data_IF_095052773321
#
_entry.id   IF_095052773321
#
_cell.length_a   1.000
_cell.length_b   1.000
_cell.length_c   1.000
_cell.angle_alpha   90.00
_cell.angle_beta   90.00
_cell.angle_gamma   90.00
#
_symmetry.space_group_name_H-M   'P 1'
#
loop_
_entity.id
_entity.type
_entity.pdbx_description
1 polymer ?
#
# COMPACT_ATOMS: atom_id res chain seq x y z
N UNK A 1 -0.90 3.33 52.16
CA UNK A 1 -0.60 3.98 51.34
C UNK A 1 -0.21 5.31 51.49
N UNK A 2 0.17 5.58 53.16
CA UNK A 2 0.29 6.34 54.25
C UNK A 2 2.04 7.29 54.02
N UNK A 3 2.71 6.89 53.03
CA UNK A 3 4.23 7.75 52.97
C UNK A 3 4.71 7.58 51.54
N UNK A 4 4.08 8.19 50.82
CA UNK A 4 4.36 8.41 49.63
C UNK A 4 4.33 10.25 48.75
N UNK A 5 2.67 10.31 49.62
CA UNK A 5 2.27 11.91 49.55
C UNK A 5 3.23 12.80 50.47
N UNK A 6 3.70 12.52 50.42
CA UNK A 6 5.16 13.63 51.75
C UNK A 6 5.82 14.23 51.25
N UNK A 7 5.99 14.36 49.92
CA UNK A 7 6.86 14.78 48.87
C UNK A 7 6.62 15.90 47.82
N UNK A 8 5.47 16.09 47.71
CA UNK A 8 5.03 16.94 46.36
C UNK A 8 4.77 18.38 47.27
N UNK A 9 4.65 18.30 48.31
CA UNK A 9 4.07 19.50 49.35
C UNK A 9 4.89 20.69 49.60
N UNK A 10 6.53 20.81 49.12
CA UNK A 10 7.68 21.39 49.59
C UNK A 10 7.88 22.92 48.24
N UNK A 11 6.93 22.60 47.37
CA UNK A 11 6.93 23.47 45.85
C UNK A 11 5.70 24.28 45.83
N UNK A 12 5.26 24.90 46.81
CA UNK A 12 4.12 25.98 46.84
C UNK A 12 3.09 26.45 45.93
N UNK A 13 2.62 25.87 44.89
CA UNK A 13 2.13 26.50 43.58
C UNK A 13 0.62 25.47 43.10
N UNK A 14 0.11 25.07 44.42
CA UNK A 14 -1.24 24.28 43.81
C UNK A 14 -1.82 24.17 45.25
N UNK A 15 -3.41 24.65 45.48
CA UNK A 15 -4.14 23.99 46.51
C UNK A 15 -5.27 22.88 46.45
N UNK A 16 -5.12 21.86 47.12
CA UNK A 16 -5.91 20.55 46.65
C UNK A 16 -6.98 20.91 47.58
N UNK A 17 -8.32 21.18 47.01
CA UNK A 17 -9.58 20.75 47.71
C UNK A 17 -10.24 19.90 47.16
N UNK A 18 -11.09 18.54 47.89
CA UNK A 18 -12.20 18.04 48.15
C UNK A 18 -13.56 18.70 48.51
N UNK A 19 -14.19 18.07 47.48
CA UNK A 19 -15.74 18.41 47.40
C UNK A 19 -16.86 17.25 47.68
N UNK A 20 -17.20 17.19 48.13
CA UNK A 20 -18.66 16.66 48.70
C UNK A 20 -19.28 15.29 48.37
N UNK A 21 -19.81 14.66 48.84
CA UNK A 21 -20.25 13.45 49.09
C UNK A 21 -20.91 12.30 48.52
N UNK A 22 -20.16 11.68 47.63
CA UNK A 22 -21.08 9.82 47.30
C UNK A 22 -20.36 9.07 46.65
N UNK A 23 -19.77 8.07 47.03
CA UNK A 23 -18.48 7.22 46.21
C UNK A 23 -19.12 7.17 45.10
N UNK A 24 -18.87 7.30 43.82
CA UNK A 24 -18.57 6.69 42.65
C UNK A 24 -17.76 7.21 41.15
N UNK A 25 -17.31 8.57 41.37
CA UNK A 25 -16.52 9.69 40.84
C UNK A 25 -15.16 10.46 41.57
N UNK A 26 -14.06 10.03 41.27
CA UNK A 26 -13.30 10.92 41.98
C UNK A 26 -12.58 11.91 40.43
N UNK A 27 -13.38 13.27 40.62
CA UNK A 27 -12.38 14.15 39.65
C UNK A 27 -11.16 15.21 40.57
N UNK A 28 -10.08 15.06 39.79
CA UNK A 28 -9.27 16.13 40.30
C UNK A 28 -9.52 17.32 39.48
N UNK A 29 -9.77 18.59 39.99
CA UNK A 29 -9.17 20.04 39.43
C UNK A 29 -8.43 20.69 39.70
N UNK A 30 -7.14 20.94 39.09
CA UNK A 30 -6.67 22.07 39.40
C UNK A 30 -5.81 23.26 38.64
N UNK A 31 -6.64 24.59 39.31
CA UNK A 31 -6.65 25.85 38.89
C UNK A 31 -5.20 26.66 39.25
N UNK A 32 -4.55 27.58 38.09
CA UNK A 32 -3.98 28.55 38.15
C UNK A 32 -4.40 29.79 38.11
N UNK A 33 -3.40 30.62 39.35
CA UNK A 33 -4.00 31.75 39.52
C UNK A 33 -3.49 32.88 38.36
N UNK A 34 -3.69 33.96 38.00
CA UNK A 34 -3.29 35.25 37.05
C UNK A 34 -1.99 35.87 38.13
N UNK A 35 -1.20 35.92 38.49
CA UNK A 35 -0.82 37.95 37.87
C UNK A 35 0.09 38.93 39.35
N UNK A 36 1.02 39.18 39.25
CA UNK A 36 1.45 40.30 39.85
C UNK A 36 2.86 40.70 38.95
N UNK A 37 3.12 41.84 38.08
CA UNK A 37 4.52 42.17 37.56
C UNK A 37 4.87 43.14 38.08
N UNK A 38 6.49 43.42 38.31
CA UNK A 38 7.07 44.54 37.96
C UNK A 38 8.72 44.09 37.53
N UNK A 39 9.46 45.11 37.05
CA UNK A 39 10.11 45.06 35.73
C UNK A 39 11.66 45.04 36.11
N UNK A 40 12.69 45.01 34.02
CA UNK A 40 13.34 45.53 33.83
C UNK A 40 14.34 45.20 32.68
N UNK A 41 14.02 45.15 31.67
CA UNK A 41 14.98 45.31 30.06
C UNK A 41 16.12 44.08 29.59
N UNK A 42 16.09 44.11 28.33
CA UNK A 42 16.44 42.78 28.01
C UNK A 42 17.54 42.36 27.24
N UNK A 43 17.49 41.05 27.43
CA UNK A 43 18.62 40.59 26.25
C UNK A 43 18.14 39.29 25.44
N UNK A 44 17.99 39.19 24.22
CA UNK A 44 17.36 38.39 22.79
C UNK A 44 18.11 37.10 23.38
N UNK A 45 16.80 36.50 23.11
CA UNK A 45 16.94 34.79 22.15
C UNK A 45 15.86 34.65 21.87
N UNK A 46 15.65 34.19 20.34
CA UNK A 46 14.35 33.92 19.82
C UNK A 46 14.43 32.13 20.07
N UNK A 47 12.98 31.82 20.54
CA UNK A 47 11.76 31.19 20.05
C UNK A 47 12.32 29.57 20.04
N UNK A 48 12.45 28.75 20.81
CA UNK A 48 11.93 27.37 20.66
C UNK A 48 10.43 27.02 20.59
N UNK A 49 9.74 27.18 20.38
CA UNK A 49 8.07 26.66 20.46
C UNK A 49 8.31 24.88 20.04
N UNK A 50 8.08 24.68 21.31
CA UNK A 50 7.76 22.92 21.68
C UNK A 50 6.93 23.10 21.30
N UNK A 51 5.86 22.02 20.26
CA UNK A 51 5.11 21.44 19.45
C UNK A 51 4.23 19.93 20.77
N UNK A 52 3.19 21.17 21.04
CA UNK A 52 2.22 19.92 22.01
C UNK A 52 1.64 18.59 21.23
N UNK A 53 2.62 17.35 21.74
CA UNK A 53 1.93 16.28 21.02
C UNK A 53 0.68 15.94 21.91
N UNK A 54 -0.20 15.98 20.62
CA UNK A 54 -2.12 15.03 20.95
C UNK A 54 -2.44 13.92 20.70
N UNK A 55 -2.84 13.20 21.20
CA UNK A 55 -2.73 12.26 20.77
C UNK A 55 -3.96 11.39 19.95
N UNK A 56 -4.63 12.67 19.01
CA UNK A 56 -6.02 12.79 18.33
C UNK A 56 -5.10 12.89 16.91
N UNK A 57 -3.49 12.99 16.67
CA UNK A 57 -2.90 13.00 15.41
C UNK A 57 -2.72 11.81 14.63
N UNK A 58 -2.79 10.78 15.40
CA UNK A 58 -2.27 9.51 15.21
C UNK A 58 -3.04 8.64 13.94
N UNK A 59 -4.37 9.29 14.69
CA UNK A 59 -5.70 8.32 13.55
C UNK A 59 -5.90 9.31 12.51
N UNK A 60 -4.92 10.13 12.50
CA UNK A 60 -5.69 11.26 11.26
C UNK A 60 -4.97 10.89 10.14
N UNK A 61 -3.97 10.10 10.25
CA UNK A 61 -3.32 9.30 8.92
C UNK A 61 -3.00 8.51 8.28
N UNK A 62 -4.75 8.44 7.37
CA UNK A 62 -4.79 7.56 6.62
C UNK A 62 -4.01 7.33 5.06
N UNK A 63 -4.07 6.61 4.37
CA UNK A 63 -2.92 6.82 3.38
C UNK A 63 -3.70 7.59 2.34
N UNK A 64 -4.86 7.45 2.56
CA UNK A 64 -5.64 8.61 1.76
C UNK A 64 -5.66 9.77 1.73
N UNK A 65 -6.23 9.97 2.95
CA UNK A 65 -5.51 12.00 3.50
C UNK A 65 -4.09 12.15 3.47
N UNK A 66 -3.18 11.73 3.87
CA UNK A 66 -1.90 11.81 3.67
C UNK A 66 -1.44 12.14 2.23
N UNK A 67 -2.21 11.13 1.46
CA UNK A 67 -1.74 11.36 -0.31
C UNK A 67 -2.22 12.82 -0.82
N UNK A 68 -3.53 13.28 0.20
CA UNK A 68 -3.84 14.67 -0.56
C UNK A 68 -2.91 15.76 0.21
N UNK A 69 -2.11 15.48 1.18
CA UNK A 69 -1.38 16.42 1.57
C UNK A 69 0.19 16.63 1.50
N UNK A 70 0.33 15.07 0.75
CA UNK A 70 1.93 14.99 0.28
C UNK A 70 2.35 15.23 -1.27
N UNK A 71 2.77 16.09 -1.37
CA UNK A 71 3.41 16.89 -2.69
C UNK A 71 3.51 15.14 -3.90
N UNK A 72 2.26 14.57 -4.51
CA UNK A 72 2.08 13.36 -5.42
C UNK A 72 3.06 13.53 -6.27
N UNK A 73 4.05 14.40 -6.51
CA UNK A 73 4.94 14.51 -7.87
C UNK A 73 6.26 14.16 -7.42
N UNK A 74 6.39 13.28 -5.93
CA UNK A 74 7.89 13.23 -5.36
C UNK A 74 7.62 11.85 -4.53
N UNK A 75 7.31 11.25 -4.91
CA UNK A 75 7.51 9.72 -4.02
C UNK A 75 8.17 8.76 -4.52
N UNK A 76 9.49 7.84 -4.22
CA UNK A 76 9.95 6.63 -4.50
C UNK A 76 9.41 5.29 -4.18
N UNK A 77 9.28 4.58 -4.89
CA UNK A 77 8.57 3.27 -4.61
C UNK A 77 8.83 2.01 -5.48
N UNK A 78 9.06 1.56 -4.89
CA UNK A 78 9.82 -0.21 -4.86
C UNK A 78 8.75 -1.35 -4.65
N UNK A 79 9.19 -2.55 -4.92
CA UNK A 79 8.12 -3.82 -4.05
C UNK A 79 9.30 -4.51 -3.59
N UNK A 80 9.94 -5.02 -2.52
CA UNK A 80 10.05 -5.85 -1.69
C UNK A 80 9.64 -7.10 -1.54
N UNK A 81 10.63 -7.64 -1.99
CA UNK A 81 9.96 -9.42 -1.81
C UNK A 81 8.74 -9.80 -2.33
N UNK A 82 8.30 -10.88 -3.24
CA UNK A 82 6.77 -11.04 -3.85
C UNK A 82 5.44 -10.59 -2.91
N UNK A 83 5.44 -9.97 -1.48
CA UNK A 83 4.75 -9.51 -1.12
C UNK A 83 4.41 -8.33 -0.55
N UNK A 84 5.31 -7.38 -0.71
CA UNK A 84 5.18 -5.97 -0.39
C UNK A 84 5.20 -5.04 -1.34
N UNK A 85 4.79 -3.75 -1.20
CA UNK A 85 5.31 -2.63 -1.96
C UNK A 85 5.65 -1.40 -0.70
N UNK A 86 6.90 -1.08 -0.84
CA UNK A 86 7.07 0.31 -0.22
C UNK A 86 7.08 1.60 -0.50
N UNK A 87 6.14 2.44 -0.65
CA UNK A 87 6.38 3.73 -0.95
C UNK A 87 6.90 4.80 -0.15
N UNK A 88 7.91 5.99 -0.80
CA UNK A 88 8.74 6.74 0.22
C UNK A 88 8.03 8.20 -0.22
N UNK A 89 6.87 8.19 0.19
CA UNK A 89 6.29 9.98 0.32
C UNK A 89 7.03 10.60 1.27
N UNK A 90 7.22 12.08 1.09
CA UNK A 90 8.22 13.39 2.03
C UNK A 90 9.21 12.37 2.59
N UNK A 91 8.63 12.30 3.99
CA UNK A 91 9.63 11.88 5.09
C UNK A 91 9.06 10.43 5.61
N UNK A 92 7.53 9.76 4.98
CA UNK A 92 7.37 8.39 5.55
C UNK A 92 7.78 7.66 4.64
N UNK A 93 7.43 5.66 5.02
CA UNK A 93 7.40 5.16 4.30
C UNK A 93 6.52 4.19 4.55
N UNK A 94 6.15 3.55 3.92
CA UNK A 94 4.64 3.54 3.81
C UNK A 94 4.91 1.74 3.24
N UNK A 95 4.08 0.93 3.96
CA UNK A 95 4.42 -0.98 3.48
C UNK A 95 2.41 -1.58 3.28
N UNK A 96 3.17 -1.76 1.88
CA UNK A 96 1.74 -2.32 1.51
C UNK A 96 1.32 -3.74 1.00
N UNK A 97 0.33 -4.32 1.60
CA UNK A 97 0.26 -5.83 1.09
C UNK A 97 -1.20 -5.33 0.69
N UNK A 98 -1.23 -6.77 -0.32
CA UNK A 98 -2.61 -7.45 -0.64
C UNK A 98 -4.35 -6.29 -0.60
N UNK A 99 -3.71 -5.02 -1.13
CA UNK A 99 -4.27 -3.81 -1.21
C UNK A 99 -4.97 -3.13 0.12
N UNK A 100 -3.71 -3.17 1.50
CA UNK A 100 -4.12 -2.24 2.85
C UNK A 100 -2.46 -2.16 2.80
N UNK A 101 -2.31 -1.36 3.27
CA UNK A 101 -0.98 -0.66 4.21
C UNK A 101 -1.00 -1.56 5.34
N UNK A 102 -0.19 -2.00 5.60
CA UNK A 102 0.61 -2.31 7.11
C UNK A 102 0.35 -1.91 8.24
N UNK A 103 -0.04 -2.91 9.39
CA UNK A 103 0.51 -2.28 11.13
C UNK A 103 1.41 -1.71 11.00
N UNK A 104 1.46 -0.91 11.81
CA UNK A 104 2.64 -0.26 12.17
C UNK A 104 3.63 0.83 11.37
N UNK A 105 2.85 1.35 10.36
CA UNK A 105 2.83 1.86 8.89
C UNK A 105 2.14 3.47 8.89
N UNK A 106 2.09 4.52 8.91
CA UNK A 106 3.26 4.91 7.97
C UNK A 106 4.80 5.11 9.23
N UNK A 107 5.79 4.79 9.19
CA UNK A 107 7.24 5.32 9.25
C UNK A 107 7.81 5.95 8.93
N UNK A 108 8.38 6.90 10.09
CA UNK A 108 9.54 7.74 9.60
C UNK A 108 10.71 6.90 8.72
N UNK A 109 10.90 7.76 7.68
CA UNK A 109 12.41 7.01 6.81
C UNK A 109 13.84 6.98 7.96
N UNK A 110 13.88 8.12 8.54
CA UNK A 110 15.33 8.28 9.36
C UNK A 110 15.01 7.04 10.75
N UNK A 111 14.07 7.05 11.25
CA UNK A 111 13.88 5.38 12.05
C UNK A 111 14.15 3.67 11.98
N UNK A 112 13.81 3.87 9.92
CA UNK A 112 13.79 2.84 9.64
C UNK A 112 15.45 2.76 8.94
N UNK A 113 15.37 3.55 8.33
CA UNK A 113 16.82 3.63 7.70
C UNK A 113 17.90 4.54 8.62
N UNK A 114 18.30 4.66 9.44
CA UNK A 114 19.76 5.35 10.01
C UNK A 114 20.30 6.17 9.05
N UNK A 115 20.31 7.52 8.77
CA UNK A 115 21.20 8.85 7.68
C UNK A 115 20.88 8.64 6.95
N UNK A 116 19.33 8.09 6.64
CA UNK A 116 18.75 7.87 4.93
C UNK A 116 18.51 9.75 5.03
N UNK A 117 18.27 10.51 3.69
CA UNK A 117 17.50 11.76 4.06
C UNK A 117 16.03 11.54 3.86
N UNK A 118 15.45 12.25 4.23
CA UNK A 118 13.60 12.77 3.66
C UNK A 118 13.70 12.76 2.07
N UNK A 119 12.71 12.92 1.40
CA UNK A 119 12.67 12.98 -0.17
C UNK A 119 13.70 12.74 -1.23
N UNK A 120 13.89 11.32 -0.82
CA UNK A 120 14.34 10.17 -1.77
C UNK A 120 13.59 10.26 -3.12
N UNK A 121 14.73 10.15 -4.47
CA UNK A 121 13.85 10.68 -5.54
C UNK A 121 13.90 9.10 -6.42
N UNK A 122 14.87 8.33 -6.22
CA UNK A 122 14.51 6.72 -6.71
C UNK A 122 15.10 5.67 -5.34
N UNK A 123 14.58 4.45 -5.25
CA UNK A 123 15.51 3.18 -4.63
C UNK A 123 15.00 1.45 -5.33
N UNK A 124 15.86 1.20 -5.42
CA UNK A 124 15.52 0.00 -5.78
C UNK A 124 16.43 -1.60 -4.82
N UNK A 125 16.22 -2.68 -5.22
CA UNK A 125 17.34 -3.67 -4.62
C UNK A 125 18.10 -4.35 -5.47
N UNK A 126 19.19 -4.58 -5.35
CA UNK A 126 20.18 -4.77 -6.55
C UNK A 126 20.51 -6.33 -6.32
N UNK A 127 21.47 -7.00 -7.14
CA UNK A 127 21.77 -8.50 -7.17
C UNK A 127 21.86 -8.96 -5.89
N UNK A 128 22.86 -8.13 -4.89
CA UNK A 128 22.85 -8.86 -3.63
C UNK A 128 22.20 -8.53 -2.82
N UNK A 129 20.92 -7.38 -3.04
CA UNK A 129 19.83 -8.03 -2.19
C UNK A 129 19.95 -6.61 -1.45
N UNK A 130 21.01 -5.59 -1.56
CA UNK A 130 21.13 -4.67 -1.06
C UNK A 130 20.42 -3.17 -1.52
N UNK A 131 19.78 -2.25 -0.81
CA UNK A 131 18.87 -1.09 -0.94
C UNK A 131 20.03 -0.27 -1.29
N UNK A 132 19.92 0.25 -2.85
CA UNK A 132 20.78 1.29 -3.33
C UNK A 132 18.81 2.89 -3.34
N UNK A 133 19.59 3.72 -2.35
CA UNK A 133 18.22 5.14 -2.45
C UNK A 133 19.61 6.43 -3.18
N UNK A 134 18.65 6.91 -3.82
CA UNK A 134 19.17 7.74 -4.92
C UNK A 134 18.64 9.27 -4.09
N UNK A 135 19.43 10.44 -3.61
CA UNK A 135 18.64 11.62 -4.21
C UNK A 135 19.85 12.52 -4.42
N UNK A 136 19.12 13.51 -5.04
CA UNK A 136 20.04 14.68 -5.79
C UNK A 136 21.29 13.57 -6.35
N UNK A 137 22.73 14.45 -6.40
CA UNK A 137 23.88 13.93 -7.07
C UNK A 137 23.88 12.56 -6.01
N UNK A 138 23.65 12.15 -5.08
CA UNK A 138 24.22 11.28 -3.85
C UNK A 138 23.90 9.44 -3.96
N UNK A 139 23.91 8.77 -3.44
CA UNK A 139 23.50 7.53 -3.43
C UNK A 139 24.25 7.01 -2.13
N UNK A 140 23.06 6.32 -1.62
CA UNK A 140 23.74 5.17 -0.28
C UNK A 140 23.15 3.99 -0.30
N UNK A 141 23.97 3.35 0.02
CA UNK A 141 24.01 1.54 -0.21
C UNK A 141 23.61 0.54 1.44
N UNK A 142 22.09 0.40 1.37
CA UNK A 142 22.18 0.13 2.50
C UNK A 142 21.96 -1.91 2.37
N UNK A 143 22.56 -2.69 3.39
CA UNK A 143 22.25 -4.03 3.37
C UNK A 143 21.04 -3.92 4.84
N UNK A 144 19.61 -5.15 4.24
CA UNK A 144 18.81 -4.59 5.44
C UNK A 144 18.50 -3.25 5.73
N UNK A 145 19.23 -2.62 6.87
CA UNK A 145 18.75 -1.77 7.72
C UNK A 145 19.84 -0.61 7.95
N UNK A 146 21.41 -1.54 7.65
CA UNK A 146 22.53 -1.12 8.21
C UNK A 146 22.62 -0.28 6.52
N UNK A 147 23.61 0.86 7.01
CA UNK A 147 24.07 1.53 5.84
C UNK A 147 25.78 0.99 5.76
N UNK A 148 26.04 0.75 4.66
CA UNK A 148 27.26 0.40 3.67
C UNK A 148 28.41 1.28 4.03
N UNK A 149 29.62 0.60 4.46
CA UNK A 149 30.81 1.64 4.95
C UNK A 149 30.54 2.66 3.50
N UNK A 150 31.42 3.98 3.91
CA UNK A 150 31.62 4.93 2.48
C UNK A 150 30.84 5.55 1.87
N UNK A 151 29.55 5.56 2.74
CA UNK A 151 28.26 6.63 2.22
C UNK A 151 27.54 7.37 3.19
N UNK A 152 27.08 8.23 2.46
CA UNK A 152 27.02 8.23 0.79
C UNK A 152 28.16 8.95 0.02
N UNK A 153 27.76 8.25 -1.59
CA UNK A 153 28.77 8.78 -2.74
C UNK A 153 28.38 9.61 -3.44
N UNK A 154 29.18 9.90 -4.20
CA UNK A 154 28.67 10.78 -5.45
C UNK A 154 27.99 10.19 -6.67
N UNK A 155 27.11 10.22 -7.20
CA UNK A 155 26.41 9.04 -8.41
C UNK A 155 27.47 8.96 -9.37
N UNK A 156 28.19 10.14 -9.84
CA UNK A 156 29.72 10.10 -10.29
C UNK A 156 30.10 8.73 -10.57
N UNK A 157 30.52 8.75 -9.07
CA UNK A 157 31.33 7.31 -8.43
C UNK A 157 30.28 5.59 -8.86
N UNK A 158 28.95 6.06 -9.14
CA UNK A 158 28.49 4.68 -9.00
C UNK A 158 29.07 4.00 -10.54
N UNK A 159 29.06 4.96 -11.60
CA UNK A 159 29.82 4.47 -13.13
C UNK A 159 29.79 5.07 -13.98
N UNK A 160 30.75 4.62 -15.13
CA UNK A 160 31.01 5.91 -16.20
C UNK A 160 29.60 5.94 -16.81
N UNK A 161 28.69 6.70 -17.68
CA UNK A 161 27.98 6.95 -18.28
C UNK A 161 26.53 7.41 -17.35
N UNK A 162 26.53 7.33 -15.88
CA UNK A 162 25.54 7.44 -15.29
C UNK A 162 25.10 8.90 -15.65
N UNK A 163 24.00 9.66 -15.63
CA UNK A 163 23.29 11.06 -15.66
C UNK A 163 23.88 11.52 -14.05
N UNK A 164 24.79 12.94 -14.51
CA UNK A 164 25.57 13.65 -13.15
C UNK A 164 24.53 13.96 -12.11
N UNK A 165 23.40 14.22 -12.16
CA UNK A 165 22.75 15.35 -11.53
C UNK A 165 21.28 14.70 -10.75
N UNK A 166 20.73 13.24 -11.29
CA UNK A 166 19.69 12.79 -10.60
C UNK A 166 19.17 11.43 -11.54
N UNK A 167 18.19 10.61 -10.50
CA UNK A 167 17.72 9.18 -10.97
C UNK A 167 16.34 9.73 -10.29
N UNK A 168 15.69 9.46 -11.23
CA UNK A 168 14.12 9.65 -10.98
C UNK A 168 13.45 8.26 -10.38
N UNK A 169 14.01 7.40 -11.31
CA UNK A 169 13.38 5.62 -10.59
C UNK A 169 14.30 4.64 -11.40
N UNK A 170 14.73 3.72 -10.43
CA UNK A 170 15.70 2.67 -10.78
C UNK A 170 14.30 1.39 -10.35
N UNK A 171 14.61 0.44 -11.14
CA UNK A 171 14.30 -1.38 -11.35
C UNK A 171 15.31 -1.97 -11.62
N UNK A 172 15.59 -3.01 -10.79
CA UNK A 172 16.43 -3.96 -11.05
C UNK A 172 15.25 -5.72 -12.18
N UNK A 173 15.74 -5.45 -13.53
CA UNK A 173 15.16 -6.49 -13.74
C UNK A 173 16.13 -8.21 -13.88
N UNK A 174 15.59 -9.06 -12.76
CA UNK A 174 16.13 -10.03 -12.42
C UNK A 174 16.17 -11.31 -13.96
N UNK A 175 15.24 -10.75 -14.24
CA UNK A 175 15.45 -12.40 -15.48
C UNK A 175 16.47 -11.90 -16.76
N UNK A 176 16.76 -10.37 -16.86
CA UNK A 176 17.79 -10.39 -17.71
C UNK A 176 19.24 -9.46 -16.84
N UNK A 177 18.86 -9.88 -15.55
CA UNK A 177 20.25 -9.24 -14.82
C UNK A 177 20.65 -8.25 -15.37
N UNK A 178 19.64 -7.01 -15.59
CA UNK A 178 20.09 -5.70 -15.28
C UNK A 178 19.43 -4.56 -14.37
N UNK A 179 19.89 -3.61 -14.39
CA UNK A 179 19.03 -2.88 -13.78
C UNK A 179 19.26 -1.25 -14.80
N UNK A 180 17.62 -0.75 -14.67
CA UNK A 180 17.22 0.30 -15.30
C UNK A 180 17.05 1.62 -14.30
N UNK A 181 17.70 3.00 -15.29
CA UNK A 181 17.19 3.83 -14.43
C UNK A 181 16.75 4.51 -15.20
N UNK A 182 15.70 5.39 -14.59
CA UNK A 182 15.03 6.46 -15.38
C UNK A 182 15.26 8.21 -14.80
N UNK A 183 15.04 9.12 -15.93
CA UNK A 183 14.93 9.89 -15.87
C UNK A 183 14.99 11.06 -17.48
N UNK A 184 13.68 11.86 -17.08
CA UNK A 184 12.86 12.49 -18.33
C UNK A 184 12.41 11.75 -19.23
N UNK A 185 12.70 11.85 -20.60
CA UNK A 185 12.64 11.20 -21.97
C UNK A 185 13.55 9.82 -21.88
N UNK A 186 14.51 10.11 -20.97
CA UNK A 186 15.50 8.93 -21.13
C UNK A 186 15.44 7.61 -20.08
N UNK A 187 16.68 6.74 -20.66
CA UNK A 187 16.77 5.71 -19.55
C UNK A 187 17.95 4.72 -19.88
N UNK A 188 18.57 4.61 -18.96
CA UNK A 188 20.23 3.30 -18.86
C UNK A 188 20.09 2.46 -18.58
N UNK A 189 20.87 1.75 -18.78
CA UNK A 189 21.05 0.08 -18.91
C UNK A 189 22.17 -0.28 -17.88
N UNK A 190 21.98 -0.85 -16.65
CA UNK A 190 23.33 -1.31 -16.05
C UNK A 190 23.39 -2.76 -16.09
N UNK A 191 24.69 -2.94 -16.14
CA UNK A 191 25.06 -4.34 -16.09
C UNK A 191 25.46 -4.29 -14.79
N UNK A 192 25.02 -5.08 -13.87
CA UNK A 192 25.45 -5.78 -12.56
C UNK A 192 26.28 -6.15 -12.32
N UNK A 193 26.86 -7.69 -13.26
CA UNK A 193 27.86 -8.56 -13.33
C UNK A 193 29.20 -7.98 -13.91
N UNK A 194 29.08 -6.66 -15.00
CA UNK A 194 30.48 -6.04 -15.20
C UNK A 194 30.52 -4.58 -14.10
N UNK A 195 29.18 -4.36 -13.97
CA UNK A 195 29.54 -3.08 -12.96
C UNK A 195 29.20 -1.89 -13.64
N UNK A 196 28.92 -2.08 -15.07
CA UNK A 196 29.40 -0.99 -16.01
C UNK A 196 28.19 -0.34 -16.42
N UNK A 197 27.89 0.19 -17.56
CA UNK A 197 26.58 0.88 -18.23
C UNK A 197 27.08 0.18 -19.54
N UNK A 198 25.89 -0.20 -19.91
CA UNK A 198 25.72 -0.44 -21.38
C UNK A 198 26.18 0.50 -22.56
N UNK A 199 26.75 -0.13 -23.72
CA UNK A 199 26.96 0.46 -25.02
C UNK A 199 26.12 1.07 -25.59
N UNK A 200 25.55 2.18 -26.18
CA UNK A 200 24.29 2.63 -26.58
C UNK A 200 23.29 3.49 -26.20
N UNK A 201 23.71 3.09 -24.26
CA UNK A 201 22.99 3.96 -23.54
C UNK A 201 23.28 5.62 -23.81
N UNK A 202 22.48 6.79 -23.13
CA UNK A 202 20.85 6.63 -22.84
C UNK A 202 20.08 5.98 -23.80
N UNK A 203 18.92 5.19 -23.96
CA UNK A 203 17.65 5.47 -25.25
C UNK A 203 16.49 6.25 -24.55
N UNK A 204 15.85 6.19 -25.72
CA UNK A 204 14.57 6.97 -24.96
C UNK A 204 13.92 5.92 -24.78
N UNK A 205 12.77 6.84 -23.75
CA UNK A 205 11.63 6.05 -23.12
C UNK A 205 10.40 5.36 -23.61
N UNK A 206 10.57 6.17 -25.28
CA UNK A 206 9.66 5.36 -26.23
C UNK A 206 9.92 3.79 -26.32
N UNK A 207 10.80 3.67 -26.21
CA UNK A 207 11.52 1.94 -26.44
C UNK A 207 10.44 1.02 -25.21
N UNK A 208 10.15 1.46 -24.46
CA UNK A 208 9.13 1.14 -23.40
C UNK A 208 7.62 1.55 -23.38
N UNK A 209 7.05 0.44 -24.63
CA UNK A 209 5.75 1.19 -25.36
C UNK A 209 4.52 1.33 -24.17
N UNK A 210 4.27 2.62 -24.41
CA UNK A 210 2.78 2.86 -23.23
C UNK A 210 3.83 3.05 -22.13
N UNK A 211 4.67 3.29 -21.61
CA UNK A 211 5.25 3.98 -19.98
C UNK A 211 5.24 5.74 -20.46
N UNK A 212 4.97 6.13 -19.04
CA UNK A 212 4.94 7.28 -19.53
C UNK A 212 6.42 8.37 -19.10
N UNK A 213 6.78 9.13 -19.92
CA UNK A 213 7.66 10.03 -19.58
C UNK A 213 8.35 10.08 -17.94
N UNK A 214 9.71 9.92 -17.45
CA UNK A 214 9.64 10.76 -16.15
C UNK A 214 8.51 9.34 -15.19
N UNK A 215 8.56 8.67 -14.93
CA UNK A 215 7.81 7.92 -13.83
C UNK A 215 8.78 7.87 -12.72
N UNK A 216 8.45 8.06 -11.58
CA UNK A 216 8.60 8.16 -10.34
C UNK A 216 8.90 6.73 -8.90
N UNK A 217 8.11 5.67 -9.92
CA UNK A 217 9.10 4.61 -9.70
C UNK A 217 8.65 3.47 -10.39
N UNK A 218 9.44 2.14 -9.60
CA UNK A 218 9.05 1.02 -10.37
C UNK A 218 9.17 -0.13 -9.78
N UNK A 219 8.34 -1.29 -10.47
CA UNK A 219 8.61 -2.82 -9.63
C UNK A 219 8.30 -3.94 -10.50
N UNK A 220 9.28 -4.66 -10.37
CA UNK A 220 8.93 -5.97 -11.09
C UNK A 220 7.83 -6.59 -9.73
N UNK A 221 6.88 -7.37 -10.98
CA UNK A 221 6.28 -8.98 -10.04
C UNK A 221 6.75 -9.84 -11.19
N UNK A 222 7.74 -10.87 -10.62
CA UNK A 222 8.29 -11.52 -11.29
C UNK A 222 7.48 -12.82 -11.58
N UNK A 223 6.69 -13.04 -10.57
CA UNK A 223 5.81 -14.44 -10.23
C UNK A 223 4.58 -14.05 -11.76
N UNK A 224 4.53 -12.72 -11.99
CA UNK A 224 3.28 -12.60 -12.98
C UNK A 224 3.86 -12.34 -14.57
N UNK A 225 5.39 -12.29 -14.74
CA UNK A 225 6.53 -11.34 -15.58
C UNK A 225 5.73 -10.09 -15.88
N UNK A 226 5.22 -9.02 -15.14
CA UNK A 226 5.11 -7.69 -15.42
C UNK A 226 5.60 -7.14 -14.80
N UNK A 227 5.85 -5.61 -15.08
CA UNK A 227 6.62 -4.64 -14.59
C UNK A 227 5.60 -3.35 -14.13
N UNK A 228 5.05 -2.89 -12.89
CA UNK A 228 4.63 -1.79 -12.30
C UNK A 228 5.37 -0.42 -12.45
N UNK A 229 4.84 0.36 -13.67
CA UNK A 229 5.75 1.76 -13.55
C UNK A 229 4.29 2.62 -12.49
N UNK A 230 4.77 3.88 -12.40
CA UNK A 230 3.72 4.30 -11.08
C UNK A 230 4.21 6.02 -11.60
N UNK A 231 3.37 7.13 -11.78
CA UNK A 231 3.52 8.51 -11.63
C UNK A 231 2.08 8.78 -11.27
N UNK A 232 2.58 10.00 -10.52
CA UNK A 232 1.33 10.79 -9.75
C UNK A 232 0.63 9.72 -8.98
N UNK A 233 -0.74 9.51 -8.81
CA UNK A 233 -1.56 9.06 -8.73
C UNK A 233 -2.06 7.74 -9.36
N UNK A 234 -1.21 7.25 -10.70
CA UNK A 234 -1.39 6.49 -11.39
C UNK A 234 -0.21 5.46 -11.56
N UNK A 235 -0.77 4.15 -12.04
CA UNK A 235 0.31 3.35 -12.65
C UNK A 235 0.18 2.48 -13.88
N UNK A 236 0.92 2.04 -14.43
CA UNK A 236 1.02 1.46 -16.11
C UNK A 236 1.36 -0.41 -15.51
N UNK A 237 0.92 -1.27 -15.84
CA UNK A 237 0.91 -2.36 -15.91
C UNK A 237 1.79 -2.74 -17.54
N UNK A 238 3.13 -2.84 -17.31
CA UNK A 238 4.22 -3.10 -18.62
C UNK A 238 4.31 -5.01 -18.53
N UNK A 239 3.97 -5.47 -19.67
CA UNK A 239 4.22 -6.67 -20.00
C UNK A 239 5.30 -7.39 -20.09
N UNK A 240 6.01 -7.82 -19.45
CA UNK A 240 7.61 -8.14 -19.88
C UNK A 240 8.20 -8.58 -21.13
N UNK A 241 7.08 -10.08 -21.26
CA UNK A 241 7.05 -10.72 -22.54
C UNK A 241 6.72 -9.63 -24.00
N UNK A 242 5.34 -9.14 -23.71
CA UNK A 242 5.22 -7.59 -25.26
C UNK A 242 5.85 -6.31 -24.85
N UNK A 243 6.86 -6.62 -24.16
CA UNK A 243 7.22 -5.22 -24.19
C UNK A 243 6.71 -4.06 -24.45
N UNK A 244 5.03 -4.21 -23.69
CA UNK A 244 3.92 -2.84 -23.74
C UNK A 244 3.47 -2.91 -22.45
N UNK A 245 2.82 -1.70 -22.20
CA UNK A 245 1.61 -1.69 -21.19
C UNK A 245 0.27 -2.34 -22.00
N UNK A 246 -0.13 -3.26 -20.72
CA UNK A 246 -1.44 -3.72 -21.10
C UNK A 246 -2.52 -2.71 -20.86
N UNK A 247 -3.65 -3.12 -22.40
CA UNK A 247 -4.98 -2.47 -22.29
C UNK A 247 -5.29 -2.40 -21.31
N UNK A 248 -5.99 -0.95 -20.71
CA UNK A 248 -6.56 -0.62 -19.41
C UNK A 248 -6.09 0.00 -18.56
N UNK A 249 -4.99 0.47 -19.07
CA UNK A 249 -4.17 1.42 -18.38
C UNK A 249 -3.63 2.60 -18.50
N UNK A 250 -3.58 3.35 -18.31
CA UNK A 250 -3.28 3.41 -16.54
C UNK A 250 -4.38 3.36 -15.67
N UNK A 251 -4.22 2.80 -13.87
CA UNK A 251 -5.23 2.81 -13.33
C UNK A 251 -4.74 3.67 -12.17
N UNK A 252 -5.67 3.87 -11.22
CA UNK A 252 -5.13 4.05 -9.57
C UNK A 252 -4.41 4.11 -8.98
N UNK A 253 -3.03 3.91 -8.47
CA UNK A 253 -2.48 3.66 -7.43
C UNK A 253 -3.23 3.72 -6.34
N UNK A 254 -3.90 4.20 -5.91
CA UNK A 254 -4.17 4.58 -4.98
C UNK A 254 -5.71 3.92 -4.08
N UNK A 255 -6.62 3.62 -5.05
CA UNK A 255 -7.81 2.88 -5.11
C UNK A 255 -6.80 1.10 -5.00
N UNK A 256 -6.19 0.86 -6.43
CA UNK A 256 -5.83 -0.58 -6.18
C UNK A 256 -4.79 -1.08 -5.62
N UNK A 257 -3.93 -0.13 -4.60
CA UNK A 257 -2.72 -0.67 -3.77
C UNK A 257 -2.96 0.11 -2.47
N UNK A 258 -3.58 1.49 -2.30
CA UNK A 258 -3.31 1.72 -0.86
C UNK A 258 -5.22 1.10 -0.05
N UNK A 259 -6.26 0.63 -1.16
CA UNK A 259 -7.31 0.19 -0.66
C UNK A 259 -8.26 1.55 0.06
N UNK A 260 -8.26 2.75 -0.86
CA UNK A 260 -9.11 4.09 -0.78
C UNK A 260 -10.93 3.91 -1.01
N UNK A 261 -10.71 3.03 -1.64
CA UNK A 261 -12.76 2.87 -2.19
C UNK A 261 -13.35 2.24 -0.81
N UNK A 262 -12.96 2.11 0.52
CA UNK A 262 -13.86 1.48 1.40
C UNK A 262 -13.99 2.40 2.49
N UNK A 263 -13.74 3.81 1.99
CA UNK A 263 -14.37 5.02 2.76
C UNK A 263 -15.96 5.20 2.60
N UNK A 264 -16.70 4.93 4.03
CA UNK A 264 -17.98 5.26 4.23
C UNK A 264 -18.21 6.98 3.59
N UNK A 265 -18.74 7.52 2.33
CA UNK A 265 -19.45 8.30 2.21
C UNK A 265 -19.80 9.03 3.23
N UNK A 266 -19.28 10.60 4.07
CA UNK A 266 -20.04 10.83 5.02
C UNK A 266 -21.32 11.54 4.85
N UNK A 267 -21.98 11.29 5.38
CA UNK A 267 -23.27 11.41 4.81
C UNK A 267 -23.75 13.17 4.50
N UNK A 268 -23.02 13.97 5.30
CA UNK A 268 -23.10 15.55 5.41
C UNK A 268 -22.22 16.14 3.87
N UNK A 269 -21.82 15.51 3.18
CA UNK A 269 -21.07 15.96 2.12
C UNK A 269 -22.10 16.41 0.64
N UNK A 270 -22.19 17.38 0.25
CA UNK A 270 -23.06 17.09 -1.26
C UNK A 270 -22.25 17.71 -2.45
N UNK A 271 -21.66 16.81 -3.51
CA UNK A 271 -21.08 16.75 -4.50
C UNK A 271 -21.10 18.06 -4.86
N UNK A 272 -20.02 19.16 -5.40
CA UNK A 272 -19.85 19.89 -5.96
C UNK A 272 -20.24 19.45 -7.99
N UNK A 273 -21.46 19.87 -8.28
CA UNK A 273 -21.61 19.58 -9.48
C UNK A 273 -20.31 20.24 -10.55
N UNK A 274 -19.86 19.01 -11.16
CA UNK A 274 -19.00 19.37 -12.27
C UNK A 274 -19.09 18.15 -12.97
N UNK A 275 -20.56 18.65 -13.83
CA UNK A 275 -21.62 17.92 -15.00
C UNK A 275 -20.45 17.32 -16.20
N UNK A 276 -19.88 16.40 -15.71
CA UNK A 276 -19.99 15.23 -16.73
C UNK A 276 -19.85 13.99 -16.38
N UNK A 277 -21.24 13.15 -16.07
CA UNK A 277 -20.70 11.70 -15.56
C UNK A 277 -21.61 10.67 -16.74
N UNK A 278 -20.71 9.93 -17.75
CA UNK A 278 -20.68 8.78 -18.32
C UNK A 278 -21.04 7.98 -17.30
N UNK A 279 -22.27 7.81 -16.90
CA UNK A 279 -22.86 6.40 -15.86
C UNK A 279 -22.26 4.99 -16.68
N UNK A 280 -21.37 4.62 -16.00
CA UNK A 280 -21.12 3.04 -15.70
C UNK A 280 -21.43 2.34 -15.23
N UNK A 281 -22.45 1.68 -14.48
CA UNK A 281 -23.01 1.02 -13.73
C UNK A 281 -21.86 -0.46 -13.78
N UNK A 282 -20.95 0.06 -13.20
CA UNK A 282 -20.54 -0.90 -12.40
C UNK A 282 -21.26 -2.22 -11.59
N UNK A 283 -21.75 -3.15 -12.02
CA UNK A 283 -22.43 -4.04 -11.23
C UNK A 283 -21.19 -4.79 -10.17
N UNK A 284 -21.66 -4.86 -9.58
CA UNK A 284 -20.78 -5.58 -7.93
C UNK A 284 -21.56 -6.70 -7.27
N UNK A 285 -21.75 -7.67 -8.78
CA UNK A 285 -22.49 -9.18 -8.72
C UNK A 285 -21.33 -10.23 -8.14
N UNK A 286 -20.31 -10.17 -7.53
CA UNK A 286 -19.54 -11.24 -7.38
C UNK A 286 -18.92 -11.57 -6.21
N UNK A 287 -19.32 -10.61 -5.32
CA UNK A 287 -19.29 -10.76 -4.13
C UNK A 287 -20.12 -11.75 -2.76
N UNK A 288 -21.32 -10.98 -3.46
CA UNK A 288 -22.81 -11.35 -2.90
C UNK A 288 -23.29 -12.95 -3.27
N UNK A 289 -22.92 -12.97 -4.84
CA UNK A 289 -23.25 -14.17 -5.61
C UNK A 289 -22.68 -15.64 -5.04
N UNK A 290 -21.34 -15.20 -4.85
CA UNK A 290 -20.25 -16.52 -4.17
C UNK A 290 -20.91 -17.24 -2.81
N UNK A 291 -21.41 -16.28 -2.22
CA UNK A 291 -21.78 -16.05 -0.65
C UNK A 291 -23.48 -17.18 -0.87
N UNK A 292 -24.42 -16.58 -1.85
CA UNK A 292 -25.42 -16.74 -2.07
C UNK A 292 -25.60 -18.44 -2.84
N UNK A 293 -24.19 -18.71 -3.99
CA UNK A 293 -24.52 -20.13 -4.24
C UNK A 293 -23.89 -21.14 -3.14
N UNK A 294 -23.17 -20.39 -2.61
CA UNK A 294 -22.43 -21.94 -1.83
C UNK A 294 -24.00 -22.53 -0.91
N UNK A 295 -24.83 -21.70 -0.70
CA UNK A 295 -25.83 -22.12 0.23
C UNK A 295 -27.03 -22.43 -0.57
N UNK A 296 -27.06 -22.25 -1.81
CA UNK A 296 -28.43 -22.51 -2.61
C UNK A 296 -27.59 -23.73 -3.06
N UNK A 297 -27.30 -24.13 -3.58
CA UNK A 297 -26.40 -25.33 -4.38
C UNK A 297 -26.75 -26.69 -3.22
N UNK A 298 -25.83 -26.94 -1.90
CA UNK A 298 -26.12 -27.49 -1.18
C UNK A 298 -27.89 -27.58 -0.83
N UNK A 299 -29.06 -26.84 -0.92
CA UNK A 299 -30.07 -26.78 -0.65
C UNK A 299 -30.44 -27.45 -1.89
N UNK A 300 -30.52 -27.02 -2.73
CA UNK A 300 -30.78 -27.48 -4.26
C UNK A 300 -30.63 -29.20 -4.18
N UNK A 301 -29.82 -29.44 -4.16
CA UNK A 301 -29.31 -30.90 -4.21
C UNK A 301 -29.58 -31.98 -3.00
N UNK A 302 -30.28 -31.14 -1.70
CA UNK A 302 -31.03 -32.11 -0.91
C UNK A 302 -32.16 -32.16 -1.42
N UNK A 303 -32.82 -31.05 -1.94
CA UNK A 303 -34.22 -31.34 -1.94
C UNK A 303 -34.39 -32.23 -3.37
N UNK A 304 -33.37 -32.49 -4.31
CA UNK A 304 -33.30 -33.63 -5.26
C UNK A 304 -33.14 -34.50 -4.67
N UNK A 305 -32.25 -34.92 -3.70
CA UNK A 305 -32.55 -36.50 -2.91
C UNK A 305 -33.71 -36.59 -2.00
N UNK A 306 -34.44 -35.88 -1.92
CA UNK A 306 -35.52 -35.79 -1.60
C UNK A 306 -36.92 -36.35 -1.86
N UNK A 307 -36.90 -35.56 -3.43
CA UNK A 307 -38.08 -36.18 -4.05
C UNK A 307 -37.52 -37.31 -4.97
N UNK A 308 -36.06 -37.54 -4.81
CA UNK A 308 -35.61 -39.02 -5.37
C UNK A 308 -36.20 -40.37 -4.66
N UNK A 309 -35.78 -39.93 -3.09
CA UNK A 309 -36.34 -40.91 -2.12
C UNK A 309 -37.25 -41.35 -2.21
N UNK A 310 -38.20 -40.09 -2.02
CA UNK A 310 -40.04 -40.06 -2.06
C UNK A 310 -40.18 -41.00 -3.36
N UNK A 311 -40.07 -40.47 -4.42
CA UNK A 311 -39.89 -41.46 -5.96
C UNK A 311 -40.11 -42.67 -5.42
N UNK A 312 -38.47 -43.07 -4.88
CA UNK A 312 -38.20 -44.63 -5.06
C UNK A 312 -38.96 -45.16 -4.10
N UNK A 313 -39.69 -45.02 -2.66
CA UNK A 313 -40.78 -44.96 -1.89
C UNK A 313 -42.09 -44.86 -2.36
N UNK A 314 -42.89 -44.18 -3.34
CA UNK A 314 -43.81 -44.28 -3.86
C UNK A 314 -43.54 -45.56 -5.23
N UNK A 315 -42.47 -45.63 -5.71
CA UNK A 315 -42.50 -47.27 -6.21
C UNK A 315 -42.37 -48.53 -5.58
N UNK A 316 -41.78 -48.24 -4.39
CA UNK A 316 -42.02 -49.53 -3.64
C UNK A 316 -43.48 -49.62 -3.24
N UNK A 317 -43.80 -48.55 -2.82
CA UNK A 317 -45.65 -48.68 -2.24
C UNK A 317 -46.76 -49.11 -3.29
N UNK A 318 -46.09 -48.49 -4.76
CA UNK A 318 -46.78 -48.21 -6.11
C UNK A 318 -46.09 -49.96 -6.47
N UNK A 319 -46.32 -51.10 -6.44
CA UNK A 319 -46.12 -52.23 -6.61
C UNK A 319 -46.03 -52.20 -8.48
N UNK A 320 -44.92 -52.79 -9.21
CA UNK A 320 -44.26 -53.24 -10.26
C UNK A 320 -45.67 -53.18 -11.33
N UNK A 321 -45.59 -51.97 -12.52
CA UNK A 321 -46.57 -51.81 -13.24
C UNK A 321 -46.60 -53.21 -14.16
N UNK A 322 -47.64 -53.94 -13.95
CA UNK A 322 -47.87 -55.09 -14.90
C UNK A 322 -47.95 -55.06 -16.41
N UNK A 323 -46.84 -54.13 -17.25
CA UNK A 323 -47.40 -53.91 -18.58
C UNK A 323 -45.92 -54.09 -19.60
N UNK A 324 -45.52 -55.01 -19.14
CA UNK A 324 -44.42 -55.27 -20.39
C UNK A 324 -44.18 -57.01 -19.90
N UNK A 325 -45.02 -57.74 -20.24
CA UNK A 325 -45.05 -59.41 -20.84
C UNK A 325 -46.20 -59.80 -22.16
N UNK A 326 -45.85 -58.91 -22.55
CA UNK A 326 -46.82 -59.53 -23.77
C UNK A 326 -46.09 -59.39 -25.30
N UNK A 327 -43.81 -59.17 -25.10
CA UNK A 327 -43.74 -59.21 -26.45
C UNK A 327 -42.81 -60.38 -26.65
N UNK A 328 -42.67 -61.39 -25.72
CA UNK A 328 -41.44 -62.99 -25.84
C UNK A 328 -42.36 -64.29 -25.84
N UNK A 329 -43.58 -64.40 -26.50
CA UNK A 329 -44.06 -65.59 -26.11
C UNK A 329 -44.41 -66.25 -27.79
N UNK A 330 -44.04 -65.36 -28.63
CA UNK A 330 -44.65 -66.05 -30.17
C UNK A 330 -43.57 -66.48 -30.97
N UNK A 331 -42.57 -66.84 -30.10
CA UNK A 331 -41.22 -67.35 -31.33
C UNK A 331 -40.76 -68.55 -31.34
N UNK A 332 -41.24 -69.90 -30.39
CA UNK A 332 -40.40 -71.00 -30.06
C UNK A 332 -41.46 -71.85 -30.14
N UNK A 333 -42.37 -72.28 -30.70
CA UNK A 333 -43.42 -73.40 -31.32
C UNK A 333 -42.95 -73.12 -33.06
N UNK A 334 -41.46 -73.51 -33.14
CA UNK A 334 -41.60 -74.38 -34.28
C UNK A 334 -40.48 -75.45 -34.21
N UNK A 335 -40.74 -76.62 -34.39
CA UNK A 335 -39.72 -77.85 -34.10
C UNK A 335 -39.95 -78.81 -33.16
#
# INVERSE_FOLDING_TARGET
MSRLLSLAASLGVYEVRLLGPSAEHLQLAVHRQKGLGLPRRPLSSSFAQHQKDTPSTWLLMSPCRSQRKSDPHKAAGYRFAPRYVMVFPDHWVWRMRDNSVLPGFPMLISVFWKGLPSKIDAVYENSEGKFVFFKGKQFWVYKDTKLEPDYPRDITQFSHGMPSQSIETAVWWEDVAKTYFFKGDRYWRYNEEKRTMDPGYPKPISVWKGVPASPQGAFVDKAHGFTYFYKGKEYWKFNNQLLRVEPGYPRSFVKDFMGCDRMPRDPGRQPADDGNSDVVIELDNEASTVKAIAIVIPCVLALCLLVLVYTVVQFKRKGTPRHILYCKRSMQEWV
#
